data_IF_549798522719
#
_entry.id   IF_549798522719
#
_cell.length_a   1.000
_cell.length_b   1.000
_cell.length_c   1.000
_cell.angle_alpha   90.00
_cell.angle_beta   90.00
_cell.angle_gamma   90.00
#
_symmetry.space_group_name_H-M   'P 1'
#
loop_
_entity.id
_entity.type
_entity.pdbx_description
1 polymer ?
#
# COMPACT_ATOMS: atom_id res chain seq x y z
N UNK A 1 1.26 10.51 -17.15
CA UNK A 1 1.13 9.53 -17.24
C UNK A 1 0.57 8.45 -16.62
N UNK A 2 1.01 9.32 -14.99
CA UNK A 2 0.41 8.60 -13.92
C UNK A 2 -1.27 8.25 -13.99
N UNK A 3 -2.05 8.96 -14.38
CA UNK A 3 -3.39 8.67 -15.27
C UNK A 3 -3.94 7.67 -15.96
N UNK A 4 -3.17 7.57 -16.80
CA UNK A 4 -2.48 6.32 -17.93
C UNK A 4 -2.68 4.85 -17.41
N UNK A 5 -1.28 5.21 -16.37
CA UNK A 5 -0.99 4.31 -15.58
C UNK A 5 -2.02 3.31 -14.63
N UNK A 6 -2.87 4.33 -13.78
CA UNK A 6 -3.94 3.93 -13.01
C UNK A 6 -5.31 3.69 -13.67
N UNK A 7 -5.79 4.12 -14.64
CA UNK A 7 -6.53 3.64 -16.20
C UNK A 7 -6.55 2.53 -16.24
N UNK A 8 -4.52 1.93 -16.51
CA UNK A 8 -4.12 0.38 -16.78
C UNK A 8 -4.10 -0.43 -15.46
N UNK A 9 -3.88 0.06 -14.56
CA UNK A 9 -4.10 -1.16 -13.19
C UNK A 9 -5.92 -1.21 -13.11
N UNK A 10 -6.25 -0.01 -13.26
CA UNK A 10 -8.24 -0.25 -12.92
C UNK A 10 -8.58 -1.47 -13.95
N UNK A 11 -8.22 -1.13 -14.76
CA UNK A 11 -8.56 -2.05 -16.42
C UNK A 11 -8.10 -3.65 -15.91
N UNK A 12 -7.08 -3.96 -15.72
CA UNK A 12 -6.44 -4.89 -15.41
C UNK A 12 -7.13 -5.61 -14.51
N UNK A 13 -7.53 -4.93 -13.33
CA UNK A 13 -8.09 -5.18 -12.10
C UNK A 13 -9.49 -5.70 -12.74
N UNK A 14 -9.86 -5.28 -13.35
CA UNK A 14 -11.56 -5.50 -13.46
C UNK A 14 -11.62 -6.54 -14.31
N UNK A 15 -10.93 -6.95 -15.41
CA UNK A 15 -10.62 -7.93 -16.61
C UNK A 15 -10.07 -9.14 -15.63
N UNK A 16 -9.63 -9.27 -14.39
CA UNK A 16 -8.78 -10.11 -14.41
C UNK A 16 -10.30 -10.59 -13.15
N UNK A 17 -10.75 -9.63 -12.18
CA UNK A 17 -11.62 -10.08 -11.64
C UNK A 17 -12.84 -10.88 -12.58
N UNK A 18 -13.23 -10.43 -13.75
CA UNK A 18 -14.55 -11.12 -14.40
C UNK A 18 -13.90 -12.51 -14.99
N UNK A 19 -12.34 -12.57 -15.34
CA UNK A 19 -11.83 -13.70 -15.74
C UNK A 19 -11.86 -14.51 -14.56
N UNK A 20 -11.41 -14.48 -13.61
CA UNK A 20 -11.56 -14.96 -12.57
C UNK A 20 -13.05 -15.61 -11.78
N UNK A 21 -14.11 -15.17 -12.08
CA UNK A 21 -15.45 -15.78 -11.89
C UNK A 21 -15.57 -16.95 -12.58
N UNK A 22 -14.80 -17.18 -13.49
CA UNK A 22 -15.23 -18.35 -14.78
C UNK A 22 -14.05 -19.79 -14.61
N UNK A 23 -13.30 -19.61 -13.28
CA UNK A 23 -12.22 -20.31 -13.55
C UNK A 23 -12.88 -21.24 -12.97
N UNK A 24 -13.91 -21.69 -12.41
CA UNK A 24 -14.61 -22.92 -11.80
C UNK A 24 -16.19 -23.28 -12.62
N UNK A 25 -16.32 -22.88 -13.74
CA UNK A 25 -17.22 -22.34 -14.87
C UNK A 25 -16.82 -22.99 -16.26
N UNK A 26 -16.46 -24.22 -16.38
CA UNK A 26 -16.09 -24.10 -17.87
C UNK A 26 -17.10 -24.72 -18.48
N UNK A 27 -17.11 -24.33 -19.77
CA UNK A 27 -18.27 -24.66 -21.15
C UNK A 27 -17.90 -26.24 -20.98
N UNK A 28 -19.64 -26.54 -21.20
CA UNK A 28 -19.76 -28.21 -20.99
C UNK A 28 -19.20 -28.91 -22.45
N UNK A 29 -18.88 -28.00 -23.41
CA UNK A 29 -18.18 -28.60 -24.55
C UNK A 29 -16.59 -28.75 -24.57
N UNK A 30 -16.17 -28.36 -23.23
CA UNK A 30 -14.59 -28.69 -22.84
C UNK A 30 -14.58 -29.97 -22.36
N UNK A 31 -15.06 -30.53 -21.67
CA UNK A 31 -15.52 -31.36 -20.33
C UNK A 31 -15.56 -32.82 -21.14
N UNK A 32 -14.62 -34.12 -20.84
CA UNK A 32 -14.80 -34.48 -20.72
C UNK A 32 -15.02 -35.76 -19.73
N UNK A 33 -15.96 -36.65 -20.15
CA UNK A 33 -16.03 -37.74 -19.11
C UNK A 33 -15.28 -38.19 -17.97
N UNK A 34 -13.89 -38.98 -19.35
CA UNK A 34 -13.01 -39.03 -18.24
C UNK A 34 -11.84 -38.71 -17.12
N UNK A 35 -12.91 -37.16 -17.58
CA UNK A 35 -12.02 -36.13 -16.40
C UNK A 35 -12.67 -36.14 -15.03
N UNK A 36 -13.36 -37.03 -14.81
CA UNK A 36 -14.62 -37.53 -13.22
C UNK A 36 -14.66 -36.03 -12.65
N UNK A 37 -15.50 -35.18 -13.50
CA UNK A 37 -15.41 -34.01 -12.76
C UNK A 37 -16.68 -33.88 -11.62
N UNK A 38 -16.32 -33.18 -10.81
CA UNK A 38 -17.86 -33.06 -9.43
C UNK A 38 -18.37 -31.93 -9.57
N UNK A 39 -19.95 -31.60 -10.16
CA UNK A 39 -20.76 -30.93 -9.82
C UNK A 39 -20.26 -30.18 -8.33
N UNK A 40 -20.18 -28.42 -8.52
CA UNK A 40 -20.55 -27.81 -6.95
C UNK A 40 -21.45 -26.93 -6.77
N UNK A 41 -22.38 -26.93 -7.79
CA UNK A 41 -23.90 -26.16 -7.73
C UNK A 41 -24.94 -27.55 -8.56
N UNK A 42 -26.12 -27.20 -8.33
CA UNK A 42 -27.16 -27.34 -8.79
C UNK A 42 -27.05 -26.88 -10.64
N UNK A 43 -27.18 -27.83 -11.68
CA UNK A 43 -26.92 -27.44 -12.93
C UNK A 43 -28.64 -27.92 -13.87
N UNK A 44 -28.62 -26.86 -14.94
CA UNK A 44 -30.08 -27.07 -15.77
C UNK A 44 -30.83 -26.50 -14.96
N UNK A 45 -31.85 -25.86 -16.04
CA UNK A 45 -33.58 -26.05 -15.35
C UNK A 45 -34.72 -26.61 -16.36
N UNK A 46 -35.41 -27.40 -16.02
CA UNK A 46 -36.73 -27.92 -16.77
C UNK A 46 -37.31 -26.58 -16.43
N UNK A 47 -38.34 -26.23 -17.30
CA UNK A 47 -39.49 -25.22 -17.26
C UNK A 47 -40.52 -26.66 -17.27
N UNK A 48 -41.39 -25.94 -16.09
CA UNK A 48 -42.11 -27.00 -15.39
C UNK A 48 -43.44 -27.09 -16.88
N UNK A 49 -44.33 -27.37 -17.57
CA UNK A 49 -45.49 -27.20 -17.39
C UNK A 49 -46.53 -26.38 -17.27
N UNK A 50 -46.36 -26.03 -16.27
CA UNK A 50 -47.29 -24.72 -15.48
C UNK A 50 -47.07 -23.39 -16.27
N UNK A 51 -45.46 -23.59 -17.08
CA UNK A 51 -45.45 -21.98 -17.35
C UNK A 51 -44.89 -20.86 -16.40
N UNK A 52 -44.72 -20.99 -15.08
CA UNK A 52 -44.28 -20.61 -13.73
C UNK A 52 -43.31 -20.45 -14.09
N UNK A 53 -42.12 -18.97 -13.74
CA UNK A 53 -40.87 -19.14 -13.57
C UNK A 53 -40.53 -19.61 -12.46
N UNK A 54 -41.32 -19.32 -11.50
CA UNK A 54 -41.40 -19.83 -9.36
C UNK A 54 -40.72 -21.46 -9.93
N UNK A 55 -41.30 -22.05 -11.03
CA UNK A 55 -41.58 -24.03 -10.85
C UNK A 55 -40.75 -24.43 -11.37
N UNK A 56 -39.26 -23.56 -11.72
CA UNK A 56 -38.65 -24.19 -12.07
C UNK A 56 -37.34 -25.08 -11.48
N UNK A 57 -37.30 -26.70 -11.40
CA UNK A 57 -37.13 -27.32 -10.97
C UNK A 57 -35.40 -27.65 -11.62
N UNK A 58 -34.09 -28.13 -10.97
CA UNK A 58 -32.83 -28.20 -11.25
C UNK A 58 -32.68 -29.46 -12.02
N UNK A 59 -31.77 -29.47 -13.35
CA UNK A 59 -31.92 -30.71 -14.22
C UNK A 59 -30.85 -32.00 -13.73
N UNK A 60 -30.30 -31.06 -12.72
CA UNK A 60 -29.16 -32.08 -11.44
C UNK A 60 -29.01 -31.77 -10.54
N UNK A 61 -29.61 -31.91 -9.25
CA UNK A 61 -29.59 -31.78 -8.02
C UNK A 61 -28.25 -31.98 -6.96
N UNK A 62 -27.37 -31.30 -6.86
CA UNK A 62 -26.74 -31.56 -6.33
C UNK A 62 -26.66 -31.42 -4.46
N UNK A 63 -27.85 -30.87 -4.04
CA UNK A 63 -27.83 -30.41 -2.54
C UNK A 63 -29.81 -30.77 -2.22
N UNK A 64 -29.78 -32.27 -1.80
CA UNK A 64 -30.84 -33.12 -1.40
C UNK A 64 -30.98 -32.70 0.19
N UNK A 65 -31.94 -32.13 0.65
CA UNK A 65 -32.23 -31.62 1.69
C UNK A 65 -30.97 -30.69 2.66
N UNK A 66 -30.34 -31.77 3.48
CA UNK A 66 -28.64 -31.01 4.02
C UNK A 66 -28.20 -31.89 3.78
N UNK A 67 -28.16 -32.84 2.84
CA UNK A 67 -26.94 -33.56 2.42
C UNK A 67 -26.80 -33.25 0.46
N UNK A 68 -25.29 -32.99 0.68
CA UNK A 68 -24.27 -32.51 -0.52
C UNK A 68 -24.10 -33.99 -1.17
N UNK A 69 -24.66 -34.40 -2.26
CA UNK A 69 -24.35 -35.37 -2.88
C UNK A 69 -23.01 -35.44 -4.02
N UNK A 70 -21.86 -35.59 -3.96
CA UNK A 70 -21.46 -36.03 -4.55
C UNK A 70 -21.77 -36.14 -6.25
N UNK A 71 -22.10 -35.68 -7.20
CA UNK A 71 -22.20 -35.97 -8.68
C UNK A 71 -20.94 -35.98 -9.59
N UNK A 72 -20.66 -36.53 -9.92
CA UNK A 72 -19.75 -36.75 -11.10
C UNK A 72 -20.07 -37.52 -12.64
N UNK A 73 -19.60 -36.56 -13.34
CA UNK A 73 -19.91 -35.83 -14.74
C UNK A 73 -19.86 -37.15 -15.11
N UNK A 74 -20.79 -37.84 -15.61
CA UNK A 74 -20.52 -38.96 -16.65
C UNK A 74 -21.18 -38.83 -18.00
N UNK A 75 -20.79 -39.37 -18.92
CA UNK A 75 -21.48 -39.60 -20.70
C UNK A 75 -23.04 -38.69 -20.79
N UNK A 76 -23.31 -40.04 -20.07
CA UNK A 76 -25.37 -39.65 -20.29
C UNK A 76 -25.46 -38.53 -19.80
N UNK A 77 -24.97 -38.23 -18.33
CA UNK A 77 -25.16 -36.98 -17.96
C UNK A 77 -24.86 -35.70 -18.66
N UNK A 78 -23.50 -35.96 -19.29
CA UNK A 78 -23.25 -34.54 -20.31
C UNK A 78 -24.16 -34.78 -21.15
N UNK A 79 -24.49 -35.47 -21.80
CA UNK A 79 -25.54 -35.47 -23.00
C UNK A 79 -26.80 -34.94 -22.27
N UNK A 80 -27.39 -35.42 -21.61
CA UNK A 80 -28.65 -34.77 -20.97
C UNK A 80 -28.27 -32.97 -20.69
N UNK A 81 -27.05 -32.93 -20.40
CA UNK A 81 -27.14 -31.43 -20.51
C UNK A 81 -26.71 -30.89 -21.78
N UNK A 82 -25.83 -31.48 -22.48
CA UNK A 82 -26.23 -30.58 -23.72
C UNK A 82 -27.35 -30.72 -24.43
N UNK A 83 -28.43 -32.16 -24.03
CA UNK A 83 -29.57 -31.40 -25.08
C UNK A 83 -30.43 -30.34 -24.40
N UNK A 84 -30.32 -30.32 -23.47
CA UNK A 84 -31.06 -29.20 -22.47
C UNK A 84 -30.51 -27.93 -22.82
N UNK A 85 -29.65 -27.45 -23.66
CA UNK A 85 -28.75 -26.32 -24.21
C UNK A 85 -27.75 -25.58 -22.80
N UNK A 86 -27.40 -26.37 -21.84
CA UNK A 86 -26.97 -25.68 -20.60
C UNK A 86 -25.19 -25.40 -21.88
N UNK A 87 -24.69 -24.68 -21.48
CA UNK A 87 -23.73 -23.94 -21.33
C UNK A 87 -22.38 -24.12 -20.90
N UNK A 88 -22.80 -23.96 -19.77
CA UNK A 88 -21.58 -23.87 -18.31
C UNK A 88 -22.46 -24.81 -17.14
N UNK A 89 -20.81 -25.42 -16.64
CA UNK A 89 -21.30 -26.05 -15.54
C UNK A 89 -20.25 -25.67 -14.56
N UNK A 90 -20.73 -25.79 -12.93
CA UNK A 90 -19.67 -24.97 -11.65
C UNK A 90 -19.08 -26.50 -11.28
N UNK A 91 -17.90 -26.62 -11.53
CA UNK A 91 -17.11 -27.50 -11.06
C UNK A 91 -16.27 -27.06 -9.72
N UNK A 92 -15.88 -28.87 -8.59
CA UNK A 92 -15.19 -28.21 -7.66
C UNK A 92 -13.63 -28.54 -7.99
N UNK A 93 -13.56 -28.96 -9.15
CA UNK A 93 -11.75 -28.91 -9.57
C UNK A 93 -11.55 -28.14 -10.31
N UNK A 94 -10.58 -27.30 -10.22
CA UNK A 94 -9.66 -26.52 -11.13
C UNK A 94 -8.67 -26.87 -11.96
N UNK A 95 -9.02 -26.48 -13.69
CA UNK A 95 -8.00 -26.76 -14.23
C UNK A 95 -8.05 -25.98 -15.24
N UNK A 96 -6.58 -25.34 -15.42
CA UNK A 96 -5.92 -24.37 -16.50
C UNK A 96 -6.13 -24.51 -17.98
N UNK A 97 -6.18 -25.96 -18.17
CA UNK A 97 -6.75 -26.23 -19.82
C UNK A 97 -7.65 -25.97 -20.28
N UNK A 98 -9.38 -26.07 -19.42
CA UNK A 98 -10.50 -26.12 -18.99
C UNK A 98 -10.62 -24.58 -19.55
N UNK A 99 -9.75 -23.76 -19.19
CA UNK A 99 -10.04 -22.18 -18.14
C UNK A 99 -10.41 -21.06 -19.77
N UNK A 100 -11.30 -20.73 -20.44
CA UNK A 100 -11.28 -20.38 -21.46
C UNK A 100 -10.74 -18.99 -21.11
N UNK A 101 -10.94 -17.90 -20.14
CA UNK A 101 -10.53 -16.65 -19.99
C UNK A 101 -9.67 -16.75 -19.22
N UNK A 102 -8.51 -17.53 -19.27
CA UNK A 102 -7.41 -17.69 -18.93
C UNK A 102 -5.91 -17.14 -19.13
N UNK A 103 -6.00 -16.24 -20.49
CA UNK A 103 -5.49 -15.50 -21.27
C UNK A 103 -5.58 -13.90 -21.03
N UNK A 104 -6.97 -14.10 -20.42
CA UNK A 104 -7.58 -12.74 -20.32
C UNK A 104 -6.98 -12.44 -19.02
N UNK A 105 -7.63 -13.04 -17.95
CA UNK A 105 -6.58 -13.36 -16.76
C UNK A 105 -4.83 -12.74 -16.83
N UNK A 106 -4.15 -13.91 -17.52
CA UNK A 106 -2.72 -13.00 -17.91
C UNK A 106 -2.50 -12.20 -18.32
N UNK A 107 -3.42 -11.83 -19.23
CA UNK A 107 -3.10 -10.12 -19.87
C UNK A 107 -3.39 -9.13 -18.93
N UNK A 108 -4.43 -8.98 -18.05
CA UNK A 108 -4.19 -8.46 -16.33
C UNK A 108 -2.99 -8.30 -15.45
N UNK A 109 -3.11 -9.84 -15.20
CA UNK A 109 -2.08 -9.78 -14.67
C UNK A 109 -0.63 -8.87 -15.09
N UNK A 110 -0.20 -9.01 -16.39
CA UNK A 110 1.09 -8.56 -17.40
C UNK A 110 0.77 -6.85 -17.48
N UNK A 111 -0.64 -6.50 -17.51
CA UNK A 111 -1.03 -4.95 -17.31
C UNK A 111 -1.04 -4.93 -16.22
N UNK A 112 -0.73 -5.11 -14.94
CA UNK A 112 -1.08 -4.75 -13.73
C UNK A 112 0.84 -4.34 -13.39
N UNK A 113 1.34 -5.38 -13.85
CA UNK A 113 3.19 -5.49 -13.44
C UNK A 113 3.69 -4.33 -14.72
N UNK A 114 3.05 -3.91 -15.92
CA UNK A 114 3.37 -2.48 -16.46
C UNK A 114 3.00 -1.47 -15.99
N UNK A 115 1.19 -1.24 -15.49
CA UNK A 115 0.94 -0.03 -14.49
C UNK A 115 2.18 0.20 -13.39
N UNK A 116 2.10 -0.81 -12.72
CA UNK A 116 3.10 -0.67 -11.34
C UNK A 116 4.71 0.04 -11.82
N UNK A 117 5.13 -0.48 -13.27
CA UNK A 117 6.24 -0.06 -13.53
C UNK A 117 6.35 1.11 -13.89
N UNK A 118 5.37 1.62 -14.90
CA UNK A 118 5.34 2.89 -15.39
C UNK A 118 4.99 3.71 -13.95
N UNK A 119 4.29 3.58 -13.07
CA UNK A 119 4.19 4.48 -11.68
C UNK A 119 5.98 4.58 -10.77
N UNK A 120 6.39 3.58 -10.80
CA UNK A 120 7.85 3.13 -10.43
C UNK A 120 9.34 4.50 -11.41
N UNK A 121 9.15 4.16 -12.81
CA UNK A 121 9.71 4.91 -13.18
C UNK A 121 9.46 6.33 -13.22
N UNK A 122 7.92 6.91 -13.40
CA UNK A 122 7.90 8.13 -13.04
C UNK A 122 8.22 8.58 -11.98
N UNK A 123 7.79 8.08 -10.49
CA UNK A 123 8.09 8.58 -9.51
C UNK A 123 10.15 8.81 -9.03
N UNK A 124 10.69 7.32 -9.53
CA UNK A 124 12.31 7.61 -9.97
C UNK A 124 12.08 8.81 -11.02
N UNK A 125 11.71 9.50 -11.72
CA UNK A 125 12.27 10.51 -12.94
C UNK A 125 12.24 11.84 -12.01
N UNK A 126 10.41 12.03 -11.24
CA UNK A 126 10.29 13.07 -10.48
C UNK A 126 11.16 12.90 -9.20
N UNK A 127 11.82 11.74 -8.82
CA UNK A 127 13.05 12.28 -7.82
C UNK A 127 14.19 12.26 -8.06
N UNK A 128 14.60 11.61 -9.61
CA UNK A 128 16.07 12.85 -10.40
C UNK A 128 15.49 13.76 -10.67
N UNK A 129 14.69 14.36 -11.23
CA UNK A 129 14.47 15.75 -11.85
C UNK A 129 14.69 16.69 -10.70
N UNK A 130 14.00 16.45 -9.63
CA UNK A 130 14.46 17.15 -8.03
C UNK A 130 15.87 17.44 -7.77
N UNK A 131 16.48 16.26 -8.39
CA UNK A 131 17.99 15.92 -7.74
C UNK A 131 18.74 16.73 -8.82
N UNK A 132 18.48 16.23 -10.13
CA UNK A 132 19.18 17.29 -11.10
C UNK A 132 18.63 19.18 -11.14
N UNK A 133 17.54 19.59 -10.65
CA UNK A 133 16.95 20.86 -11.40
C UNK A 133 17.13 21.73 -9.61
N UNK A 134 17.52 21.42 -8.51
CA UNK A 134 17.17 21.27 -7.25
C UNK A 134 18.37 21.73 -6.78
N UNK A 135 19.45 21.40 -7.04
CA UNK A 135 20.73 21.10 -6.58
C UNK A 135 21.67 22.93 -6.45
N UNK A 136 20.58 23.69 -5.95
CA UNK A 136 20.39 25.19 -5.88
C UNK A 136 20.18 25.84 -4.93
N UNK A 137 19.05 25.64 -3.99
CA UNK A 137 18.73 25.51 -2.67
C UNK A 137 18.19 24.80 -1.80
N UNK A 138 17.66 23.60 -2.42
CA UNK A 138 17.03 22.74 -1.19
C UNK A 138 18.00 21.47 -0.31
N UNK A 139 18.19 21.82 0.71
CA UNK A 139 19.76 21.33 1.20
C UNK A 139 19.09 19.34 1.15
N UNK A 140 19.87 18.82 1.00
CA UNK A 140 19.93 17.15 1.07
C UNK A 140 18.81 17.04 2.90
N UNK A 141 18.39 16.11 2.73
CA UNK A 141 17.75 15.72 3.86
C UNK A 141 18.86 15.21 5.02
N UNK A 142 20.24 14.76 4.85
CA UNK A 142 21.33 14.81 6.16
C UNK A 142 21.72 16.11 6.68
N UNK A 143 21.81 17.08 5.35
CA UNK A 143 22.49 18.79 5.68
C UNK A 143 21.04 18.94 7.09
N UNK A 144 20.32 19.31 6.62
CA UNK A 144 19.16 19.95 7.26
C UNK A 144 19.12 19.07 8.70
N UNK A 145 18.52 17.67 9.41
CA UNK A 145 18.97 17.06 10.50
C UNK A 145 20.69 17.52 11.08
N UNK A 146 21.63 17.27 10.11
CA UNK A 146 23.06 17.65 10.43
C UNK A 146 23.32 19.36 11.06
N UNK A 147 22.61 20.21 10.26
CA UNK A 147 22.96 21.74 10.83
C UNK A 147 21.60 21.80 11.98
N UNK A 148 20.56 21.14 12.10
CA UNK A 148 19.60 21.22 13.11
C UNK A 148 20.84 20.43 14.82
N UNK A 149 21.44 19.53 14.51
CA UNK A 149 21.75 18.67 15.40
C UNK A 149 23.40 19.95 15.89
N UNK A 150 24.10 20.71 14.79
CA UNK A 150 24.90 21.16 14.96
C UNK A 150 23.77 22.90 15.93
N UNK A 151 23.37 23.24 15.71
CA UNK A 151 22.54 24.61 16.40
C UNK A 151 22.20 23.98 17.50
N UNK A 152 21.63 22.70 17.72
CA UNK A 152 21.32 22.08 19.13
C UNK A 152 22.74 22.31 20.16
N UNK A 153 23.46 21.58 19.28
CA UNK A 153 24.87 21.81 20.22
C UNK A 153 25.22 23.03 20.49
N UNK A 154 25.46 23.90 19.45
CA UNK A 154 25.90 25.51 20.41
C UNK A 154 25.31 26.08 21.11
N UNK A 155 23.61 25.41 20.90
CA UNK A 155 22.65 26.29 22.21
C UNK A 155 22.97 25.66 23.54
N UNK A 156 23.24 24.72 23.72
CA UNK A 156 23.80 23.64 24.61
C UNK A 156 25.31 24.46 25.11
N UNK A 157 26.35 24.55 24.70
CA UNK A 157 27.38 25.90 24.77
C UNK A 157 27.17 26.72 25.13
N UNK A 158 25.98 27.56 24.50
CA UNK A 158 25.90 29.15 25.27
C UNK A 158 25.23 29.10 25.99
N UNK A 159 24.25 28.17 26.12
CA UNK A 159 23.87 27.92 27.85
C UNK A 159 24.50 27.93 29.13
N UNK A 160 25.57 26.97 28.49
CA UNK A 160 26.24 27.17 29.91
C UNK A 160 27.06 28.31 30.09
N UNK A 161 27.28 28.88 29.31
CA UNK A 161 28.23 30.55 29.10
C UNK A 161 27.17 31.69 29.68
N UNK A 162 25.48 31.71 29.64
CA UNK A 162 24.99 32.97 29.90
C UNK A 162 24.26 32.71 31.34
N UNK A 163 24.35 33.41 32.02
CA UNK A 163 24.33 34.04 32.89
C UNK A 163 22.86 34.72 33.03
N UNK A 164 22.22 34.55 34.35
CA UNK A 164 20.54 34.79 34.42
C UNK A 164 19.55 34.00 33.32
N UNK A 165 18.72 34.06 34.50
CA UNK A 165 17.30 33.70 34.15
C UNK A 165 16.58 34.03 32.49
N UNK A 166 16.35 35.36 32.29
CA UNK A 166 15.73 35.87 31.64
C UNK A 166 16.37 35.62 29.80
N UNK A 167 17.81 35.95 30.10
CA UNK A 167 18.62 35.94 29.20
C UNK A 167 18.74 34.76 28.66
N UNK A 168 18.61 33.38 29.63
CA UNK A 168 18.86 31.67 29.05
C UNK A 168 17.41 31.66 28.32
N UNK A 169 16.36 32.20 28.86
CA UNK A 169 14.59 31.95 28.23
C UNK A 169 14.99 32.51 26.47
N UNK A 170 15.36 34.07 26.72
CA UNK A 170 15.43 34.19 25.39
C UNK A 170 16.19 33.08 24.31
N UNK A 171 17.91 33.00 24.64
CA UNK A 171 18.57 32.18 24.04
C UNK A 171 18.03 30.72 23.61
N UNK A 172 17.12 30.48 24.77
CA UNK A 172 16.50 29.17 23.85
C UNK A 172 15.15 29.39 22.89
N UNK A 173 14.24 30.32 23.05
CA UNK A 173 13.25 30.28 22.45
C UNK A 173 13.37 30.78 20.95
N UNK A 174 14.39 31.68 20.85
CA UNK A 174 15.07 32.02 19.59
C UNK A 174 15.68 30.77 18.89
N UNK A 175 16.59 30.45 19.72
CA UNK A 175 17.42 29.03 19.14
C UNK A 175 16.79 28.24 18.60
N UNK A 176 15.47 27.75 19.59
CA UNK A 176 14.68 26.54 18.90
C UNK A 176 13.68 27.07 17.92
N UNK A 177 13.05 28.30 17.66
CA UNK A 177 12.56 28.51 16.56
C UNK A 177 13.45 28.62 15.70
N UNK A 178 14.54 29.70 15.09
CA UNK A 178 15.60 29.23 14.35
C UNK A 178 16.29 27.72 14.22
N UNK A 179 16.21 26.71 14.82
CA UNK A 179 16.17 25.47 14.50
C UNK A 179 14.73 24.66 13.79
N UNK A 180 13.59 25.19 13.90
CA UNK A 180 12.48 25.04 13.24
C UNK A 180 12.25 25.37 12.13
N UNK A 181 12.25 27.11 11.88
CA UNK A 181 12.48 27.66 10.60
C UNK A 181 13.69 27.20 9.47
N UNK A 182 14.61 26.86 9.57
CA UNK A 182 16.04 26.62 9.41
C UNK A 182 16.21 25.07 8.83
N UNK A 183 15.90 24.50 9.48
CA UNK A 183 16.10 22.86 9.17
C UNK A 183 14.79 22.01 9.52
N UNK A 184 14.13 22.50 10.45
CA UNK A 184 13.16 20.60 10.89
C UNK A 184 12.39 21.53 9.29
N UNK A 185 11.31 22.27 9.39
CA UNK A 185 10.74 22.86 8.53
C UNK A 185 11.38 22.20 6.51
N UNK A 186 12.65 22.83 6.41
CA UNK A 186 12.82 22.53 5.30
C UNK A 186 13.19 20.79 4.71
N UNK A 187 13.47 20.45 6.07
CA UNK A 187 13.49 18.99 6.51
C UNK A 187 12.34 17.72 5.84
N UNK A 188 11.27 18.61 6.27
CA UNK A 188 10.01 17.50 6.17
C UNK A 188 9.63 18.16 4.41
N UNK A 189 10.11 19.51 3.68
CA UNK A 189 9.79 19.09 2.40
C UNK A 189 10.72 18.27 1.79
N UNK A 190 11.76 17.21 1.76
CA UNK A 190 12.49 16.86 1.22
C UNK A 190 11.52 14.98 1.58
N UNK A 191 10.73 15.08 2.44
CA UNK A 191 9.87 13.97 2.25
C UNK A 191 9.96 12.85 0.67
N UNK A 192 10.13 13.48 0.06
CA UNK A 192 10.07 13.17 -1.44
C UNK A 192 10.90 12.35 -1.88
N UNK A 193 12.06 12.71 -1.52
CA UNK A 193 13.77 12.00 -1.73
C UNK A 193 13.77 10.77 -0.80
N UNK A 194 13.22 11.01 0.42
CA UNK A 194 13.39 10.17 1.49
C UNK A 194 12.27 8.66 0.77
N UNK A 195 11.19 8.94 0.43
CA UNK A 195 10.65 7.60 0.01
C UNK A 195 11.41 7.42 -0.94
N UNK A 196 11.75 8.03 -2.06
CA UNK A 196 12.21 7.88 -2.99
C UNK A 196 13.46 6.89 -3.11
N UNK A 197 14.29 7.41 -1.81
CA UNK A 197 15.36 6.28 -1.89
C UNK A 197 15.12 5.00 -0.95
N UNK A 198 14.17 5.28 -0.03
CA UNK A 198 14.00 4.21 1.47
C UNK A 198 12.98 3.97 0.88
N UNK A 199 12.10 3.78 -0.12
CA UNK A 199 10.74 3.43 0.49
C UNK A 199 9.96 4.26 1.54
N UNK A 200 8.34 3.72 1.51
CA UNK A 200 7.41 4.52 2.10
C UNK A 200 7.59 3.93 3.93
N UNK A 201 8.69 2.72 4.05
CA UNK A 201 8.75 1.67 5.28
C UNK A 201 9.92 3.03 5.92
N UNK A 202 10.80 2.97 5.05
CA UNK A 202 12.15 3.89 5.12
C UNK A 202 12.00 5.10 6.48
N UNK A 203 11.19 5.51 4.94
CA UNK A 203 10.33 6.98 5.65
C UNK A 203 9.74 6.91 6.84
N UNK A 204 8.50 5.95 6.90
CA UNK A 204 8.38 6.03 8.33
C UNK A 204 8.97 6.14 9.47
N UNK A 205 10.17 5.12 9.38
CA UNK A 205 10.58 4.70 10.70
C UNK A 205 12.06 5.75 10.89
N UNK A 206 12.37 6.83 9.63
CA UNK A 206 12.91 8.07 9.95
C UNK A 206 11.82 9.05 10.51
N UNK A 207 10.75 8.89 10.13
CA UNK A 207 9.77 10.18 10.58
C UNK A 207 9.38 9.94 12.05
N UNK A 208 9.25 8.46 12.47
CA UNK A 208 8.78 8.32 13.80
C UNK A 208 10.34 8.68 14.73
N UNK A 209 11.53 8.95 14.45
CA UNK A 209 12.57 9.64 15.69
C UNK A 209 12.38 10.69 15.02
N UNK A 210 12.22 11.45 13.94
CA UNK A 210 12.33 12.98 13.89
C UNK A 210 10.92 13.66 14.58
N UNK A 211 9.55 13.05 14.18
CA UNK A 211 8.62 13.53 14.99
C UNK A 211 9.16 13.38 16.94
N UNK A 212 9.49 12.75 17.16
CA UNK A 212 9.49 12.29 18.84
C UNK A 212 11.01 13.25 19.07
N UNK A 213 12.01 13.87 18.04
CA UNK A 213 13.07 15.04 18.89
C UNK A 213 11.90 16.12 18.38
N UNK A 214 11.37 16.57 17.53
CA UNK A 214 10.54 17.82 17.46
C UNK A 214 9.64 17.82 18.52
N UNK A 215 9.30 16.97 18.93
CA UNK A 215 8.37 17.16 20.37
C UNK A 215 9.07 17.70 21.46
N UNK A 216 10.34 16.45 21.42
CA UNK A 216 10.91 17.38 22.66
C UNK A 216 11.56 19.10 22.40
N UNK A 217 11.75 19.14 21.54
CA UNK A 217 12.58 20.55 21.50
C UNK A 217 11.03 21.60 21.32
N UNK A 218 9.42 21.14 20.93
CA UNK A 218 8.38 21.95 21.71
C UNK A 218 8.09 22.11 23.08
N UNK A 219 8.64 20.98 23.51
CA UNK A 219 8.64 20.93 25.46
C UNK A 219 9.74 21.35 26.20
N UNK A 220 10.70 21.76 25.34
CA UNK A 220 11.98 22.66 25.80
C UNK A 220 11.62 24.14 25.57
N UNK A 221 11.09 24.68 24.43
CA UNK A 221 10.53 25.96 23.87
C UNK A 221 9.29 26.40 24.96
N UNK A 222 8.17 25.16 25.65
CA UNK A 222 7.12 25.42 26.40
C UNK A 222 7.99 25.72 27.96
N UNK A 223 8.91 24.64 28.39
CA UNK A 223 9.28 25.02 29.59
C UNK A 223 10.45 26.01 29.74
N UNK A 224 10.98 26.93 28.66
CA UNK A 224 11.55 27.88 28.82
C UNK A 224 10.61 28.76 28.40
N UNK A 225 9.66 28.97 28.11
CA UNK A 225 8.53 30.19 28.34
C UNK A 225 7.77 30.18 28.98
N UNK A 226 7.94 28.93 30.42
CA UNK A 226 7.37 28.66 31.54
C UNK A 226 8.27 29.17 32.70
N UNK A 227 9.80 28.99 32.39
CA UNK A 227 10.74 29.84 33.58
C UNK A 227 11.17 28.30 33.65
N UNK A 228 11.07 27.26 33.25
CA UNK A 228 11.38 25.76 34.20
C UNK A 228 12.42 25.38 33.29
N UNK A 229 13.80 25.78 33.64
CA UNK A 229 15.35 25.96 32.57
C UNK A 229 15.85 24.84 33.07
N UNK A 230 15.63 24.11 34.14
CA UNK A 230 15.90 22.13 34.07
C UNK A 230 15.10 21.37 33.16
N UNK A 231 14.36 21.50 33.21
CA UNK A 231 13.28 20.11 32.30
C UNK A 231 13.55 21.22 30.75
N UNK A 232 13.75 22.13 30.70
CA UNK A 232 13.95 22.77 28.86
C UNK A 232 15.19 22.17 28.77
N UNK A 233 16.69 22.19 29.24
CA UNK A 233 17.70 21.89 29.13
C UNK A 233 17.73 20.35 28.92
N UNK A 234 17.15 19.00 29.50
CA UNK A 234 17.00 18.06 29.85
C UNK A 234 16.31 17.85 28.23
N UNK A 235 15.17 18.45 27.87
CA UNK A 235 14.56 17.80 26.81
C UNK A 235 15.12 18.59 25.71
N UNK A 236 15.98 19.41 25.95
CA UNK A 236 17.01 19.84 24.29
C UNK A 236 17.88 18.79 24.39
N UNK A 237 18.95 18.26 24.88
CA UNK A 237 19.77 17.19 24.99
C UNK A 237 19.02 15.61 24.26
N UNK A 238 17.89 15.49 25.08
CA UNK A 238 17.26 14.22 24.69
C UNK A 238 16.79 14.53 23.42
N UNK A 239 15.95 15.55 23.03
CA UNK A 239 15.68 16.00 21.54
C UNK A 239 16.98 16.12 20.72
N UNK A 240 18.52 16.45 20.71
CA UNK A 240 19.32 16.21 20.04
C UNK A 240 19.98 14.50 20.18
N UNK A 241 19.92 13.82 21.18
CA UNK A 241 20.12 12.47 21.09
C UNK A 241 19.03 11.55 19.94
N UNK A 242 17.67 12.03 19.96
CA UNK A 242 16.74 11.49 19.44
C UNK A 242 16.85 11.88 17.83
N UNK A 243 17.65 12.44 17.59
CA UNK A 243 17.64 13.58 16.00
C UNK A 243 19.23 12.94 15.87
N UNK A 244 19.91 12.65 16.45
CA UNK A 244 21.19 11.55 16.12
C UNK A 244 20.53 10.52 15.39
N UNK A 245 19.63 9.58 16.27
CA UNK A 245 18.75 8.17 15.67
C UNK A 245 18.41 8.56 14.16
N UNK A 246 18.06 9.46 14.20
CA UNK A 246 17.08 9.72 13.23
C UNK A 246 17.82 9.85 11.73
N UNK A 247 19.15 10.45 11.91
CA UNK A 247 20.32 10.97 11.31
C UNK A 247 21.07 9.65 10.86
N UNK A 248 21.04 8.48 11.74
CA UNK A 248 22.00 7.41 11.72
C UNK A 248 20.57 6.30 11.06
N UNK A 249 19.50 6.55 10.93
CA UNK A 249 18.92 5.81 9.85
C UNK A 249 18.77 6.60 9.10
N UNK A 250 18.56 8.20 8.72
CA UNK A 250 19.13 8.06 7.25
C UNK A 250 20.15 7.61 6.51
N UNK A 251 21.48 7.14 7.48
CA UNK A 251 22.31 7.36 6.55
C UNK A 251 22.46 5.50 6.13
N UNK A 252 21.80 4.98 7.23
CA UNK A 252 22.36 3.48 6.98
C UNK A 252 20.86 2.70 6.05
#
# INVERSE_FOLDING_TARGET
MKVFALLLIAASIAFGAIAATTAYTPRLDTIDAKDGLELAADVGVVEADSGDPRDRTPLVTVVEGRTVRTVVLDEAMLQTLRDANVERVRVKSFDFARWDLWWLFALAVGGLLVGAAIIRIETRRVTAAHATTGASSAGSPEQHLAQAASLLTRLHDDLARTTGTEARIELITSRLEQVESDCLQPFVETRPMIIGRRGLAGYAQIMDRFAAAERQLYRAWSAAVDGVMEESTICIAEGRRVLDEAIERLRG
#
